data_IF_628128441370
#
_entry.id   IF_628128441370
#
_cell.length_a   1.000
_cell.length_b   1.000
_cell.length_c   1.000
_cell.angle_alpha   90.00
_cell.angle_beta   90.00
_cell.angle_gamma   90.00
#
_symmetry.space_group_name_H-M   'P 1'
#
loop_
_entity.id
_entity.type
_entity.pdbx_description
1 polymer ?
#
# COMPACT_ATOMS: atom_id res chain seq x y z
N UNK A 1 11.83 -8.71 -14.41
CA UNK A 1 11.42 -9.87 -13.54
C UNK A 1 11.74 -9.31 -12.44
N UNK A 2 10.75 -9.59 -10.99
CA UNK A 2 11.16 -9.02 -9.70
C UNK A 2 11.69 -10.17 -9.38
N UNK A 3 12.82 -9.43 -7.74
CA UNK A 3 13.58 -10.49 -6.50
C UNK A 3 13.26 -10.56 -5.48
N UNK A 4 12.22 -11.31 -5.79
CA UNK A 4 11.39 -11.65 -3.86
C UNK A 4 12.93 -11.63 -2.85
N UNK A 5 13.66 -10.78 -2.15
CA UNK A 5 14.43 -11.56 -1.39
C UNK A 5 14.42 -11.72 0.01
N UNK A 6 13.20 -11.04 0.24
CA UNK A 6 12.29 -11.27 2.06
C UNK A 6 10.97 -11.25 1.76
N UNK A 7 10.66 -11.99 2.90
CA UNK A 7 9.45 -11.67 3.35
C UNK A 7 9.09 -12.32 4.80
N UNK A 8 8.21 -11.70 5.00
CA UNK A 8 7.69 -12.16 6.67
C UNK A 8 5.93 -12.69 6.72
N UNK A 9 5.48 -13.40 7.74
CA UNK A 9 4.23 -12.99 7.94
C UNK A 9 4.12 -13.39 9.93
N UNK A 10 2.76 -13.87 10.45
CA UNK A 10 3.01 -14.50 11.91
C UNK A 10 3.83 -15.38 12.24
N UNK A 11 3.72 -16.60 10.73
CA UNK A 11 4.56 -18.02 11.52
C UNK A 11 6.21 -17.96 11.13
N UNK A 12 6.41 -17.32 9.41
CA UNK A 12 7.21 -17.74 9.15
C UNK A 12 8.23 -15.85 8.75
N UNK A 13 9.68 -15.99 8.56
CA UNK A 13 10.60 -15.36 7.50
C UNK A 13 11.43 -16.20 6.81
N UNK A 14 11.10 -15.67 5.54
CA UNK A 14 11.79 -15.81 4.24
C UNK A 14 12.64 -15.02 3.78
N UNK A 15 13.84 -15.46 3.27
CA UNK A 15 15.03 -14.94 2.81
C UNK A 15 15.41 -15.81 1.56
N UNK A 16 15.89 -14.42 0.63
CA UNK A 16 16.10 -15.10 -0.68
C UNK A 16 17.21 -14.45 -0.92
N UNK A 17 18.97 -13.98 -0.76
CA UNK A 17 19.39 -13.46 -1.05
C UNK A 17 19.96 -12.88 -2.28
N UNK A 18 20.05 -13.56 -2.97
CA UNK A 18 20.08 -13.50 -4.65
C UNK A 18 19.07 -14.55 -5.27
N UNK A 19 18.03 -14.52 -6.15
CA UNK A 19 16.62 -15.26 -6.19
C UNK A 19 17.15 -15.08 -7.78
N UNK A 20 17.51 -16.25 -8.47
CA UNK A 20 16.92 -16.03 -10.07
C UNK A 20 15.60 -15.80 -10.09
N UNK A 21 15.77 -14.60 -11.06
CA UNK A 21 13.92 -13.92 -11.25
C UNK A 21 12.84 -14.88 -12.08
N UNK A 22 13.52 -16.02 -12.98
CA UNK A 22 12.47 -16.43 -13.80
C UNK A 22 12.17 -17.51 -12.90
N UNK A 23 13.08 -18.22 -12.32
CA UNK A 23 12.91 -19.94 -11.47
C UNK A 23 12.02 -19.66 -10.51
N UNK A 24 12.38 -18.69 -9.57
CA UNK A 24 11.89 -17.95 -8.10
C UNK A 24 10.41 -17.24 -8.85
N UNK A 25 9.91 -16.69 -9.68
CA UNK A 25 8.77 -16.58 -10.26
C UNK A 25 7.99 -17.82 -10.36
N UNK A 26 8.49 -18.77 -11.35
CA UNK A 26 7.82 -20.12 -11.67
C UNK A 26 7.54 -20.72 -10.28
N UNK A 27 8.16 -21.23 -9.39
CA UNK A 27 8.27 -21.41 -7.67
C UNK A 27 6.42 -20.20 -6.97
N UNK A 28 6.56 -18.95 -7.25
CA UNK A 28 5.87 -18.39 -6.41
C UNK A 28 4.54 -18.64 -7.14
N UNK A 29 4.24 -18.99 -8.15
CA UNK A 29 3.46 -19.15 -9.17
C UNK A 29 2.74 -20.29 -8.60
N UNK A 30 3.64 -21.49 -8.74
CA UNK A 30 3.18 -22.53 -8.14
C UNK A 30 2.89 -22.71 -6.11
N UNK A 31 3.40 -21.69 -6.30
CA UNK A 31 2.82 -21.57 -4.42
C UNK A 31 1.52 -21.17 -4.25
N UNK A 32 1.25 -20.29 -5.21
CA UNK A 32 0.00 -19.14 -5.26
C UNK A 32 -0.97 -19.98 -5.80
N UNK A 33 -0.94 -21.29 -6.54
CA UNK A 33 -1.72 -22.22 -7.48
C UNK A 33 -2.21 -23.49 -5.77
N UNK A 34 -1.65 -23.41 -5.08
CA UNK A 34 -1.43 -24.42 -3.86
C UNK A 34 -2.57 -24.03 -2.90
N UNK A 35 -3.57 -24.40 -2.58
CA UNK A 35 -4.78 -24.62 -1.63
C UNK A 35 -3.99 -24.57 0.10
N UNK A 36 -4.46 -22.92 0.39
CA UNK A 36 -3.47 -22.67 1.78
C UNK A 36 -2.09 -23.08 2.01
N UNK A 37 -1.35 -22.67 0.99
CA UNK A 37 0.09 -22.39 0.95
C UNK A 37 0.58 -21.60 1.83
N UNK A 38 1.94 -21.82 2.41
CA UNK A 38 2.54 -20.95 3.12
C UNK A 38 4.57 -21.40 3.30
N UNK A 39 5.06 -20.22 3.52
CA UNK A 39 5.71 -20.47 3.06
C UNK A 39 7.18 -21.59 3.52
N UNK A 40 6.80 -23.30 3.97
CA UNK A 40 7.08 -24.14 4.12
C UNK A 40 7.23 -24.84 3.17
N UNK A 41 6.05 -24.32 2.23
CA UNK A 41 5.75 -24.98 1.17
C UNK A 41 6.40 -24.67 -0.15
N UNK A 42 7.57 -24.00 0.34
CA UNK A 42 8.45 -23.13 -0.77
C UNK A 42 9.79 -23.88 -1.40
N UNK A 43 9.60 -24.32 -2.07
CA UNK A 43 10.52 -25.36 -2.99
C UNK A 43 11.92 -24.62 -2.27
N UNK A 44 12.60 -25.32 -1.44
CA UNK A 44 13.73 -25.01 -1.35
C UNK A 44 15.16 -25.52 -1.74
N UNK A 45 15.24 -25.83 -2.95
CA UNK A 45 16.19 -26.22 -3.68
C UNK A 45 16.42 -25.25 -4.80
N UNK A 46 15.04 -23.55 -5.13
CA UNK A 46 15.84 -23.12 -5.58
C UNK A 46 15.74 -21.94 -5.14
N UNK A 47 15.63 -22.22 -3.55
CA UNK A 47 16.39 -20.60 -2.95
C UNK A 47 17.39 -20.29 -3.30
N UNK A 48 18.06 -19.51 -3.29
CA UNK A 48 19.64 -18.91 -3.52
C UNK A 48 20.56 -19.31 -2.35
N UNK A 49 21.88 -19.23 -2.49
CA UNK A 49 22.35 -19.53 -1.51
C UNK A 49 22.46 -18.88 -0.15
N UNK A 50 22.47 -19.30 0.70
CA UNK A 50 22.96 -18.46 2.54
C UNK A 50 21.13 -17.83 2.30
N UNK A 51 19.94 -17.91 1.64
CA UNK A 51 18.61 -17.91 1.46
C UNK A 51 18.11 -19.04 2.51
N UNK A 52 16.86 -19.24 3.11
CA UNK A 52 16.00 -20.51 4.19
C UNK A 52 14.60 -19.71 3.82
N UNK A 53 14.03 -20.93 4.79
CA UNK A 53 12.34 -19.92 5.62
C UNK A 53 12.68 -20.77 7.24
N UNK A 54 12.31 -19.54 7.71
CA UNK A 54 13.04 -19.80 9.45
C UNK A 54 11.41 -19.62 10.06
N UNK A 55 11.33 -19.99 10.73
CA UNK A 55 10.20 -19.76 12.10
C UNK A 55 10.11 -18.80 12.84
N UNK A 56 9.33 -17.56 12.70
CA UNK A 56 9.43 -16.63 13.61
C UNK A 56 9.46 -17.15 15.37
N UNK A 57 8.98 -18.14 15.60
CA UNK A 57 9.17 -18.45 17.39
C UNK A 57 10.68 -19.05 17.43
N UNK A 58 11.60 -18.91 16.35
CA UNK A 58 12.99 -19.26 16.97
C UNK A 58 13.38 -18.31 17.91
N UNK A 59 14.58 -18.60 18.70
CA UNK A 59 15.01 -17.84 19.81
C UNK A 59 16.02 -16.60 19.06
N UNK A 60 16.26 -17.48 17.89
CA UNK A 60 17.59 -16.60 17.18
C UNK A 60 17.99 -17.64 15.48
N UNK A 61 17.81 -16.57 14.65
CA UNK A 61 17.83 -16.71 13.47
C UNK A 61 19.94 -16.43 13.18
N UNK A 62 20.38 -17.45 12.38
CA UNK A 62 21.74 -17.56 11.53
C UNK A 62 21.63 -16.93 10.88
N UNK A 63 22.64 -16.06 10.35
CA UNK A 63 22.27 -14.79 9.33
C UNK A 63 23.57 -15.63 7.90
N UNK A 64 23.39 -16.15 7.15
CA UNK A 64 24.58 -16.12 6.05
C UNK A 64 25.31 -14.88 5.76
N UNK A 65 26.25 -15.34 5.29
CA UNK A 65 26.74 -14.37 4.84
C UNK A 65 26.49 -13.20 3.63
N UNK A 66 26.04 -14.09 2.19
CA UNK A 66 24.65 -13.02 1.54
C UNK A 66 23.47 -12.52 2.50
N UNK A 67 23.02 -13.03 3.03
CA UNK A 67 22.35 -11.92 3.84
C UNK A 67 22.50 -11.06 4.23
N UNK A 68 23.63 -11.10 5.35
CA UNK A 68 24.56 -10.06 6.12
C UNK A 68 24.84 -8.92 5.04
N UNK A 69 24.87 -9.18 3.88
CA UNK A 69 25.06 -8.12 2.70
C UNK A 69 24.46 -7.95 2.25
N UNK A 70 22.75 -8.32 2.12
CA UNK A 70 21.84 -7.90 2.13
C UNK A 70 21.33 -6.71 2.61
N UNK A 71 21.53 -7.65 4.36
CA UNK A 71 20.42 -6.59 4.61
C UNK A 71 21.75 -5.06 5.42
N UNK A 72 22.75 -5.34 5.01
CA UNK A 72 23.75 -4.52 5.60
C UNK A 72 24.18 -4.41 6.94
N UNK A 73 24.22 -5.44 7.62
CA UNK A 73 24.80 -6.31 9.04
C UNK A 73 25.62 -6.66 9.33
N UNK A 74 26.17 -6.79 10.64
CA UNK A 74 27.51 -7.88 10.84
C UNK A 74 27.02 -8.85 11.79
N UNK A 75 25.93 -8.88 12.17
CA UNK A 75 25.20 -10.03 13.17
C UNK A 75 25.67 -11.23 12.40
N UNK A 76 25.83 -12.35 13.30
CA UNK A 76 25.88 -13.63 12.96
C UNK A 76 24.57 -14.25 13.16
N UNK A 77 23.97 -13.71 14.41
CA UNK A 77 22.37 -14.36 14.00
C UNK A 77 21.96 -12.89 14.77
N UNK A 78 20.34 -13.05 14.67
CA UNK A 78 19.22 -12.10 15.37
C UNK A 78 18.06 -12.56 15.90
N UNK A 79 17.45 -12.62 16.48
CA UNK A 79 16.01 -12.56 17.27
C UNK A 79 15.09 -12.40 16.20
N UNK A 80 14.26 -12.94 15.93
CA UNK A 80 13.21 -13.12 14.70
C UNK A 80 12.71 -11.51 14.57
N UNK A 81 11.89 -10.47 15.59
CA UNK A 81 11.74 -9.29 15.70
C UNK A 81 12.89 -8.60 15.18
N UNK A 82 14.07 -8.13 15.43
CA UNK A 82 15.15 -7.77 15.14
C UNK A 82 15.00 -7.68 13.64
N UNK A 83 15.33 -8.89 13.53
CA UNK A 83 15.37 -9.26 11.64
C UNK A 83 14.00 -9.10 10.48
N UNK A 84 12.67 -8.80 11.20
CA UNK A 84 12.19 -7.99 10.81
C UNK A 84 12.13 -6.20 10.28
N UNK A 85 12.44 -6.14 11.47
CA UNK A 85 13.24 -4.39 11.56
C UNK A 85 14.18 -4.65 10.78
N UNK A 86 14.80 -5.41 10.36
CA UNK A 86 16.17 -4.87 9.47
C UNK A 86 15.37 -5.31 8.14
N UNK A 87 14.62 -6.12 7.52
CA UNK A 87 13.64 -6.31 6.52
C UNK A 87 13.14 -5.14 5.91
N UNK A 88 12.24 -4.77 6.76
CA UNK A 88 11.89 -3.52 6.98
C UNK A 88 12.74 -2.06 6.38
N UNK A 89 13.64 -2.02 6.62
CA UNK A 89 15.01 -1.48 6.81
C UNK A 89 15.98 -1.47 5.24
N UNK A 90 15.40 -2.61 4.46
CA UNK A 90 16.42 -3.37 3.95
C UNK A 90 16.35 -2.12 2.49
N UNK A 91 17.37 -2.21 1.95
CA UNK A 91 18.23 -1.49 0.86
C UNK A 91 17.55 -1.67 -0.28
N UNK A 92 16.40 -2.20 -0.69
CA UNK A 92 15.44 -2.95 -1.87
C UNK A 92 14.23 -1.96 -2.65
N UNK A 93 14.21 -2.08 -3.98
CA UNK A 93 13.90 -0.83 -4.44
C UNK A 93 12.18 -0.89 -4.18
N UNK A 94 11.90 -2.23 -3.55
CA UNK A 94 10.24 -2.35 -3.65
C UNK A 94 9.64 -2.27 -2.30
N UNK A 95 8.93 -2.19 -1.55
CA UNK A 95 8.57 -2.73 0.32
C UNK A 95 6.78 -2.88 -0.24
N UNK A 96 6.57 -3.91 -0.83
CA UNK A 96 5.39 -4.24 -0.63
C UNK A 96 4.57 -4.91 0.95
N UNK A 97 3.17 -3.97 1.20
CA UNK A 97 2.91 -4.37 2.12
C UNK A 97 1.53 -4.98 1.85
N UNK A 98 1.27 -6.21 1.94
CA UNK A 98 0.32 -7.19 1.82
C UNK A 98 -0.72 -7.98 3.19
N UNK A 99 0.34 -7.56 4.26
CA UNK A 99 -0.21 -8.16 5.68
C UNK A 99 -1.22 -6.54 6.14
N UNK A 100 -1.72 -7.29 7.54
CA UNK A 100 -2.47 -7.04 8.60
C UNK A 100 -1.30 -6.19 9.55
N UNK A 101 -1.27 -4.74 9.72
CA UNK A 101 -1.07 -4.13 10.89
C UNK A 101 -0.07 -3.04 10.79
N UNK A 102 0.49 -2.06 11.73
CA UNK A 102 0.87 -0.95 11.22
C UNK A 102 2.54 -0.73 11.47
N UNK A 103 3.33 -1.35 10.45
CA UNK A 103 4.52 -1.33 10.43
C UNK A 103 5.44 -0.08 10.47
N UNK A 104 4.70 1.14 10.05
CA UNK A 104 5.77 2.13 9.70
C UNK A 104 4.61 3.16 10.13
N UNK A 105 5.44 4.14 11.08
CA UNK A 105 4.76 5.44 11.82
C UNK A 105 5.87 6.34 11.52
N UNK A 106 5.21 7.55 12.05
CA UNK A 106 6.20 8.93 11.84
C UNK A 106 6.96 8.62 13.35
N UNK A 107 8.25 10.08 13.15
CA UNK A 107 9.38 9.86 14.29
C UNK A 107 8.92 10.08 15.62
N UNK A 108 7.81 11.12 14.96
CA UNK A 108 6.95 12.07 15.86
C UNK A 108 5.66 11.27 16.41
N UNK A 109 5.21 10.09 16.30
CA UNK A 109 4.41 9.52 17.11
C UNK A 109 4.93 8.29 17.88
N UNK A 110 4.21 7.82 19.07
CA UNK A 110 4.68 6.86 19.63
C UNK A 110 4.67 5.87 19.31
N UNK A 111 4.98 4.09 19.53
CA UNK A 111 4.58 3.09 19.85
C UNK A 111 2.80 2.77 20.15
N UNK A 112 2.86 3.50 20.84
CA UNK A 112 1.38 3.20 21.74
C UNK A 112 0.37 4.11 21.34
N UNK A 113 0.40 5.58 20.68
CA UNK A 113 -0.39 6.24 20.03
C UNK A 113 -1.13 5.43 18.72
N UNK A 114 0.25 4.58 18.35
CA UNK A 114 -0.53 3.79 16.80
C UNK A 114 -1.82 2.75 17.31
N UNK A 115 -1.82 2.02 18.33
CA UNK A 115 -3.33 1.25 18.64
C UNK A 115 -2.83 -0.35 18.12
N UNK A 116 -1.40 -0.59 17.65
CA UNK A 116 -1.08 -1.90 16.94
C UNK A 116 -0.54 -2.48 17.76
N UNK A 117 -0.80 -2.96 18.65
CA UNK A 117 0.11 -3.82 20.22
C UNK A 117 1.06 -4.98 19.40
N UNK A 118 0.37 -5.80 18.52
CA UNK A 118 0.87 -6.82 17.74
C UNK A 118 2.39 -6.48 17.21
N UNK A 119 2.00 -5.39 16.54
CA UNK A 119 3.65 -5.02 15.50
C UNK A 119 4.50 -4.17 15.83
N UNK A 120 3.84 -3.72 17.74
CA UNK A 120 4.95 -2.40 17.85
C UNK A 120 6.89 -2.86 18.06
N UNK A 121 6.81 -4.14 18.68
CA UNK A 121 8.18 -4.83 18.57
C UNK A 121 8.86 -5.06 17.14
N UNK A 122 8.34 -4.67 15.81
CA UNK A 122 8.73 -4.64 14.89
C UNK A 122 9.09 -3.31 14.22
N UNK A 123 7.76 -2.34 14.71
CA UNK A 123 7.70 -1.32 13.98
C UNK A 123 8.51 -0.27 13.81
N UNK A 124 9.02 0.52 12.78
CA UNK A 124 10.01 1.63 12.31
C UNK A 124 9.72 2.79 11.62
N UNK A 125 10.13 3.80 11.64
CA UNK A 125 9.54 5.13 11.32
C UNK A 125 9.97 5.26 9.70
N UNK A 126 8.94 5.93 9.04
CA UNK A 126 8.98 6.34 7.51
C UNK A 126 10.27 6.97 7.07
N UNK A 127 10.54 7.99 7.75
CA UNK A 127 12.71 8.05 7.81
C UNK A 127 13.42 6.73 8.17
N UNK A 128 12.88 5.84 8.39
CA UNK A 128 14.01 4.71 8.72
C UNK A 128 14.21 3.88 7.15
N UNK A 129 13.47 4.03 6.32
CA UNK A 129 13.07 2.97 5.22
C UNK A 129 14.00 3.58 4.36
N UNK A 130 14.52 3.03 3.54
CA UNK A 130 15.88 2.72 2.59
C UNK A 130 15.07 1.93 1.20
N UNK A 131 13.52 1.52 0.89
CA UNK A 131 13.12 1.70 0.10
C UNK A 131 13.02 2.60 -1.23
N UNK A 132 12.98 1.74 -2.46
CA UNK A 132 12.58 3.47 -2.86
C UNK A 132 11.34 3.72 -3.30
N UNK A 133 10.53 2.46 -3.35
CA UNK A 133 8.78 2.80 -3.78
C UNK A 133 8.55 1.54 -2.64
N UNK A 134 6.70 1.92 -2.26
CA UNK A 134 6.27 1.39 -1.37
C UNK A 134 4.99 1.06 -1.59
N UNK A 135 3.88 0.13 -2.14
CA UNK A 135 2.92 -0.31 -2.60
C UNK A 135 2.40 -1.15 -0.88
N UNK A 136 0.99 -0.45 -0.69
CA UNK A 136 0.21 -0.92 0.41
C UNK A 136 -1.09 -2.14 -0.10
N UNK A 137 -0.54 -2.89 -0.42
CA UNK A 137 -1.96 -3.61 -1.20
C UNK A 137 -2.73 -3.89 0.16
N UNK A 138 -2.72 -4.42 1.56
CA UNK A 138 -3.15 -4.06 3.04
C UNK A 138 -3.78 -2.85 3.33
N UNK A 139 -4.79 -2.74 4.00
CA UNK A 139 -4.80 -1.48 4.96
C UNK A 139 -4.17 -0.98 6.11
N UNK A 140 -3.94 -0.15 6.31
CA UNK A 140 -3.13 0.83 7.69
C UNK A 140 -1.76 -0.68 7.77
N UNK A 141 -1.06 -0.78 6.73
CA UNK A 141 0.17 -0.12 6.94
C UNK A 141 1.53 0.67 7.42
N UNK A 142 0.67 1.44 7.20
CA UNK A 142 1.68 3.02 7.70
C UNK A 142 0.55 3.41 8.40
N UNK A 143 0.94 4.45 9.35
CA UNK A 143 -0.01 5.68 9.89
C UNK A 143 0.23 6.69 8.45
N UNK A 144 -0.57 7.69 8.37
CA UNK A 144 -0.36 8.88 7.51
C UNK A 144 0.64 9.71 7.74
N UNK A 145 1.06 10.17 8.52
CA UNK A 145 2.20 10.48 9.17
C UNK A 145 3.41 9.63 8.88
N UNK A 146 3.25 8.22 8.89
CA UNK A 146 4.46 7.85 8.60
C UNK A 146 4.95 7.68 7.04
N UNK A 147 3.72 7.35 6.41
CA UNK A 147 3.77 8.08 4.45
C UNK A 147 4.40 9.77 4.27
N UNK A 148 4.01 10.47 5.14
CA UNK A 148 4.04 11.39 4.81
C UNK A 148 5.80 11.86 5.01
N UNK A 149 6.29 10.86 5.98
CA UNK A 149 7.85 11.14 6.40
C UNK A 149 8.82 10.33 5.58
N UNK A 150 8.19 9.41 5.09
CA UNK A 150 8.85 8.18 4.05
C UNK A 150 8.85 9.33 2.86
N UNK A 151 7.60 10.24 2.35
CA UNK A 151 7.46 10.59 1.32
C UNK A 151 8.58 12.08 0.96
N UNK A 152 8.43 12.73 2.20
CA UNK A 152 9.35 14.48 2.49
C UNK A 152 11.06 13.46 2.47
N UNK A 153 11.08 12.18 2.63
CA UNK A 153 12.82 11.83 2.60
C UNK A 153 12.58 11.51 0.93
N UNK A 154 11.97 11.41 -0.08
CA UNK A 154 12.00 11.21 -1.43
C UNK A 154 11.29 10.25 -2.21
N UNK A 155 10.49 9.09 -0.79
CA UNK A 155 10.49 7.71 -0.90
C UNK A 155 8.93 7.89 -1.91
N UNK A 156 8.62 7.05 -2.77
CA UNK A 156 7.60 7.00 -3.67
C UNK A 156 6.19 6.07 -2.94
N UNK A 157 5.08 6.98 -2.65
CA UNK A 157 4.01 6.41 -2.09
C UNK A 157 3.09 7.08 -2.53
N UNK A 158 1.45 5.85 -2.51
CA UNK A 158 0.35 7.42 -2.29
C UNK A 158 -0.24 6.37 -0.74
N UNK A 159 -1.64 6.48 -0.50
CA UNK A 159 -2.26 6.04 0.54
C UNK A 159 -2.18 4.49 0.12
N UNK A 160 -3.21 3.72 1.06
CA UNK A 160 -3.47 2.26 0.85
C UNK A 160 -4.66 2.30 0.23
N UNK A 161 -5.95 3.28 0.39
CA UNK A 161 -6.91 4.10 -0.79
C UNK A 161 -6.89 3.93 -1.83
N UNK A 162 -5.70 4.41 -2.13
CA UNK A 162 -5.04 4.36 -3.76
C UNK A 162 -4.31 3.18 -3.84
N UNK A 163 -3.35 2.93 -3.27
CA UNK A 163 -2.72 1.51 -3.65
C UNK A 163 -3.44 0.08 -4.06
N UNK A 164 -4.65 -0.08 -3.24
CA UNK A 164 -5.14 -0.92 -2.82
C UNK A 164 -6.69 -0.65 -3.24
N UNK A 165 -7.22 0.36 -3.94
CA UNK A 165 -8.37 0.27 -4.25
C UNK A 165 -9.29 -0.47 -5.23
N UNK A 166 -8.60 -1.18 -5.70
CA UNK A 166 -9.14 -1.95 -7.06
C UNK A 166 -10.23 -2.88 -6.81
N UNK A 167 -10.23 -3.76 -5.24
CA UNK A 167 -10.65 -4.35 -4.97
C UNK A 167 -12.42 -3.91 -4.90
N UNK A 168 -12.23 -2.79 -4.42
CA UNK A 168 -13.48 -1.82 -4.25
C UNK A 168 -14.49 -0.70 -5.36
N UNK A 169 -13.31 -0.94 -6.35
CA UNK A 169 -14.22 -0.98 -8.03
C UNK A 169 -14.30 -1.57 -8.47
N UNK A 170 -13.86 -2.90 -8.46
CA UNK A 170 -14.83 -4.16 -9.08
C UNK A 170 -15.78 -4.27 -8.27
N UNK A 171 -16.10 -3.95 -7.14
CA UNK A 171 -17.21 -3.92 -6.31
C UNK A 171 -18.36 -3.17 -7.09
N UNK A 172 -17.96 -2.02 -7.09
CA UNK A 172 -18.51 -0.75 -7.63
C UNK A 172 -19.22 -1.36 -8.72
N UNK A 173 -18.68 -1.41 -9.70
CA UNK A 173 -19.12 -2.04 -11.28
C UNK A 173 -20.35 -3.22 -11.05
N UNK A 174 -19.30 -4.46 -10.15
CA UNK A 174 -20.39 -5.81 -10.25
C UNK A 174 -21.86 -5.31 -9.18
N UNK A 175 -22.01 -4.63 -7.88
CA UNK A 175 -23.28 -3.80 -8.06
C UNK A 175 -24.29 -2.92 -8.90
N UNK A 176 -23.32 -2.38 -9.63
CA UNK A 176 -24.52 -1.33 -10.52
C UNK A 176 -24.76 -2.33 -11.69
N UNK A 177 -23.39 -3.11 -12.26
CA UNK A 177 -24.71 -4.05 -13.03
C UNK A 177 -25.41 -4.88 -12.64
N UNK A 178 -25.34 -5.39 -11.67
CA UNK A 178 -26.20 -6.34 -10.54
C UNK A 178 -27.46 -5.28 -10.31
N UNK A 179 -27.79 -4.05 -10.30
CA UNK A 179 -28.97 -3.68 -10.02
C UNK A 179 -29.54 -3.50 -11.27
N UNK A 180 -28.82 -3.17 -12.55
CA UNK A 180 -29.65 -3.51 -13.78
C UNK A 180 -30.43 -4.44 -14.57
N UNK A 181 -29.24 -5.96 -13.91
CA UNK A 181 -29.78 -6.80 -14.44
C UNK A 181 -31.26 -7.88 -13.52
N UNK A 182 -30.78 -7.10 -12.29
CA UNK A 182 -32.06 -7.71 -11.04
C UNK A 182 -33.39 -6.99 -11.53
N UNK A 183 -33.85 -6.06 -12.35
CA UNK A 183 -34.71 -5.29 -12.41
C UNK A 183 -35.19 -6.33 -14.06
N UNK A 184 -34.24 -6.75 -15.17
CA UNK A 184 -34.54 -7.59 -16.11
C UNK A 184 -35.25 -9.13 -15.34
N UNK A 185 -34.55 -9.57 -14.63
CA UNK A 185 -34.85 -10.84 -13.40
C UNK A 185 -36.49 -10.65 -12.79
N UNK A 186 -36.30 -9.85 -12.20
CA UNK A 186 -37.99 -9.24 -11.57
C UNK A 186 -38.84 -9.01 -12.61
N UNK A 187 -38.26 -8.71 -13.81
CA UNK A 187 -39.55 -8.72 -15.15
C UNK A 187 -39.80 -9.62 -15.93
N UNK A 188 -39.27 -10.72 -15.38
CA UNK A 188 -38.95 -12.47 -15.48
C UNK A 188 -38.71 -12.49 -17.22
N UNK A 189 -38.06 -11.44 -18.03
CA UNK A 189 -37.25 -11.87 -19.30
C UNK A 189 -35.68 -12.32 -18.83
N UNK A 190 -35.14 -12.36 -17.72
CA UNK A 190 -33.88 -13.20 -17.59
C UNK A 190 -34.12 -14.17 -16.49
N UNK A 191 -33.61 -15.16 -16.50
CA UNK A 191 -33.48 -16.07 -15.07
C UNK A 191 -31.86 -15.63 -14.28
N UNK A 192 -32.07 -15.94 -12.72
CA UNK A 192 -30.94 -15.91 -12.15
C UNK A 192 -29.47 -16.54 -12.76
N UNK A 193 -29.61 -17.63 -13.05
CA UNK A 193 -28.49 -18.17 -13.83
C UNK A 193 -27.93 -17.95 -15.15
N UNK A 194 -28.93 -17.34 -15.94
CA UNK A 194 -28.59 -16.59 -17.12
C UNK A 194 -27.50 -14.97 -16.29
N UNK A 195 -28.23 -14.29 -15.79
CA UNK A 195 -27.83 -13.40 -15.05
C UNK A 195 -26.15 -13.52 -14.17
N UNK A 196 -25.53 -14.62 -13.45
CA UNK A 196 -24.83 -14.80 -13.26
C UNK A 196 -23.93 -15.80 -14.14
N UNK A 197 -24.40 -15.90 -14.96
CA UNK A 197 -23.25 -16.42 -16.36
C UNK A 197 -22.93 -15.04 -17.31
N UNK A 198 -23.90 -13.81 -17.25
CA UNK A 198 -23.36 -12.72 -17.89
C UNK A 198 -22.71 -12.06 -17.17
N UNK A 199 -22.73 -12.09 -15.36
CA UNK A 199 -21.59 -11.59 -14.87
C UNK A 199 -20.41 -11.93 -14.85
N UNK A 200 -20.09 -13.01 -14.77
CA UNK A 200 -18.76 -14.41 -15.24
C UNK A 200 -18.21 -13.95 -16.86
N UNK A 201 -18.97 -13.33 -18.02
CA UNK A 201 -19.13 -13.22 -18.86
C UNK A 201 -18.31 -11.87 -19.05
N UNK A 202 -18.36 -10.72 -18.31
CA UNK A 202 -18.50 -9.61 -17.82
C UNK A 202 -16.76 -9.30 -17.72
N UNK A 203 -16.21 -10.32 -16.72
CA UNK A 203 -14.94 -10.65 -16.47
C UNK A 203 -14.05 -9.89 -16.58
N UNK A 204 -13.45 -9.49 -18.15
CA UNK A 204 -12.55 -9.00 -18.59
C UNK A 204 -12.41 -7.84 -18.96
N UNK A 205 -14.05 -7.13 -19.17
CA UNK A 205 -14.06 -6.02 -19.49
C UNK A 205 -14.43 -4.66 -18.30
N UNK A 206 -14.76 -5.63 -17.25
CA UNK A 206 -14.69 -5.14 -16.01
C UNK A 206 -13.21 -4.91 -15.51
N UNK A 207 -12.52 -5.92 -15.41
CA UNK A 207 -11.19 -5.91 -15.29
C UNK A 207 -10.31 -4.50 -15.85
N UNK A 208 -10.55 -4.19 -17.40
CA UNK A 208 -10.30 -3.36 -18.01
C UNK A 208 -10.33 -2.38 -17.08
N UNK A 209 -11.92 -1.73 -17.07
CA UNK A 209 -12.39 -0.71 -16.47
C UNK A 209 -11.87 0.01 -15.06
N UNK A 210 -11.47 -1.14 -13.83
CA UNK A 210 -10.76 -1.03 -13.05
C UNK A 210 -9.32 -0.68 -13.16
N UNK A 211 -8.75 -1.29 -14.10
CA UNK A 211 -7.29 -0.94 -14.13
C UNK A 211 -7.49 0.20 -14.95
N UNK A 212 -7.94 0.55 -15.84
CA UNK A 212 -8.34 1.98 -16.45
C UNK A 212 -7.87 2.98 -15.54
N UNK A 213 -9.30 2.74 -14.56
CA UNK A 213 -9.60 3.84 -13.36
C UNK A 213 -8.66 4.17 -12.70
N UNK A 214 -7.79 2.47 -12.12
CA UNK A 214 -6.80 3.20 -10.74
C UNK A 214 -5.55 3.78 -11.87
N UNK A 215 -5.24 3.13 -12.68
CA UNK A 215 -4.19 3.89 -13.86
C UNK A 215 -4.92 5.41 -13.64
N UNK A 216 -5.70 6.06 -14.25
CA UNK A 216 -6.40 7.42 -13.91
C UNK A 216 -6.03 8.06 -12.89
N UNK A 217 -6.34 7.35 -11.73
CA UNK A 217 -5.98 8.12 -10.35
C UNK A 217 -5.15 8.39 -9.82
N UNK A 218 -4.05 6.95 -9.99
CA UNK A 218 -2.60 7.06 -9.39
C UNK A 218 -1.69 8.69 -10.75
N UNK A 219 -2.07 8.58 -11.96
CA UNK A 219 -2.23 9.52 -13.26
C UNK A 219 -1.93 10.79 -12.31
N UNK A 220 -3.19 11.32 -12.30
CA UNK A 220 -3.92 12.31 -11.63
C UNK A 220 -3.04 12.84 -10.51
N UNK A 221 -3.08 12.10 -9.57
CA UNK A 221 -2.35 12.51 -8.03
C UNK A 221 -0.66 13.24 -8.49
N UNK A 222 0.18 12.13 -9.28
CA UNK A 222 1.28 12.33 -10.05
C UNK A 222 1.49 13.37 -10.90
N UNK A 223 0.51 13.67 -11.22
CA UNK A 223 0.08 15.37 -12.12
C UNK A 223 0.26 16.27 -11.35
N UNK A 224 -0.49 16.06 -10.12
CA UNK A 224 -0.49 17.64 -8.99
C UNK A 224 0.75 17.31 -8.16
N UNK A 225 1.01 16.35 -7.65
CA UNK A 225 2.16 16.46 -7.26
C UNK A 225 3.48 16.83 -7.08
N UNK A 226 3.78 16.45 -9.20
CA UNK A 226 4.83 17.47 -9.72
C UNK A 226 4.80 19.10 -9.40
N UNK A 227 3.70 19.56 -9.72
CA UNK A 227 3.68 20.87 -9.32
C UNK A 227 3.48 21.55 -8.00
N UNK A 228 3.32 20.87 -7.11
CA UNK A 228 2.63 20.33 -5.45
C UNK A 228 3.68 21.63 -4.73
N UNK A 229 4.84 22.32 -5.27
CA UNK A 229 5.98 23.18 -4.57
C UNK A 229 4.84 24.68 -5.50
N UNK A 230 4.91 24.75 -6.65
CA UNK A 230 4.44 26.18 -7.27
C UNK A 230 2.61 26.06 -6.79
N UNK A 231 2.01 24.74 -6.31
CA UNK A 231 0.85 24.99 -6.14
C UNK A 231 0.30 25.27 -4.41
N UNK A 232 0.93 25.04 -3.45
CA UNK A 232 0.87 24.91 -2.42
C UNK A 232 -0.53 25.67 -2.36
N UNK A 233 -0.30 27.06 -2.05
CA UNK A 233 -1.32 28.15 -2.21
C UNK A 233 -2.69 27.90 -1.91
N UNK A 234 -3.09 27.06 -3.84
CA UNK A 234 -4.20 26.71 -4.04
C UNK A 234 -4.83 25.48 -3.29
N UNK A 235 -3.42 24.31 -2.71
CA UNK A 235 -4.07 23.46 -2.10
C UNK A 235 -4.24 23.90 -0.73
N UNK A 236 -4.04 24.46 -0.03
CA UNK A 236 -4.21 24.92 1.24
C UNK A 236 -5.71 26.18 0.90
N UNK A 237 -5.38 26.71 0.33
CA UNK A 237 -7.08 27.47 -0.08
C UNK A 237 -8.64 26.16 -0.41
N UNK A 238 -7.81 25.34 -0.96
CA UNK A 238 -8.80 24.19 -0.77
C UNK A 238 -9.24 22.92 0.37
N UNK A 239 -8.21 23.16 1.37
CA UNK A 239 -8.18 22.43 2.29
C UNK A 239 -9.03 23.40 3.46
N UNK A 240 -8.46 24.67 3.76
CA UNK A 240 -9.74 25.68 4.26
C UNK A 240 -10.92 25.88 3.81
N UNK A 241 -11.15 26.01 2.80
CA UNK A 241 -12.78 25.91 2.09
C UNK A 241 -13.59 24.56 2.05
N UNK A 242 -12.87 23.51 2.20
CA UNK A 242 -13.34 22.22 2.32
C UNK A 242 -13.63 22.23 3.88
N UNK A 243 -12.82 22.49 4.93
CA UNK A 243 -12.99 22.37 6.10
C UNK A 243 -14.14 23.70 6.97
N UNK A 244 -14.12 24.75 5.96
CA UNK A 244 -15.31 25.59 6.31
C UNK A 244 -16.92 25.79 6.11
N UNK A 245 -16.51 24.68 5.21
CA UNK A 245 -17.97 24.16 4.75
C UNK A 245 -18.36 22.46 5.60
N UNK A 246 -17.63 22.63 6.49
CA UNK A 246 -17.52 21.45 7.57
C UNK A 246 -17.77 20.09 6.64
N UNK A 247 -16.69 20.01 5.27
CA UNK A 247 -16.62 18.40 5.19
C UNK A 247 -14.87 18.25 5.16
N UNK A 248 -14.34 18.44 6.01
CA UNK A 248 -12.79 18.19 6.37
C UNK A 248 -12.85 18.38 7.64
N UNK A 249 -11.79 17.71 8.10
CA UNK A 249 -11.72 17.98 9.24
C UNK A 249 -9.01 17.53 8.95
N UNK A 250 -8.84 18.76 9.00
CA UNK A 250 -7.22 18.73 8.91
C UNK A 250 -7.04 17.65 9.76
N UNK A 251 -7.18 17.62 10.95
CA UNK A 251 -6.05 17.18 12.24
C UNK A 251 -6.94 15.85 12.16
N UNK A 252 -8.05 15.19 12.05
CA UNK A 252 -7.78 13.71 11.55
C UNK A 252 -7.32 13.57 10.33
N UNK A 253 -7.43 13.76 9.04
CA UNK A 253 -6.78 13.63 8.22
C UNK A 253 -5.21 14.03 8.15
N UNK A 254 -4.97 14.01 9.09
CA UNK A 254 -3.72 14.65 9.13
C UNK A 254 -2.60 15.77 7.85
N UNK A 255 -3.42 16.36 7.92
CA UNK A 255 -3.38 17.34 6.98
C UNK A 255 -2.48 18.53 7.32
N UNK A 256 -1.36 19.38 6.98
CA UNK A 256 -1.09 20.47 7.72
C UNK A 256 -1.53 21.78 7.37
N UNK A 257 -1.65 21.99 8.85
CA UNK A 257 -2.32 23.60 9.25
C UNK A 257 -1.64 24.92 8.65
N UNK A 258 -1.91 25.88 8.92
CA UNK A 258 -1.51 27.15 8.32
C UNK A 258 0.33 27.44 8.65
N UNK A 259 0.65 26.82 9.62
CA UNK A 259 2.20 26.97 9.89
C UNK A 259 2.78 26.00 9.41
N UNK A 260 2.33 24.96 9.26
CA UNK A 260 3.34 23.77 8.55
C UNK A 260 3.68 24.51 6.89
N UNK A 261 2.54 24.95 6.79
CA UNK A 261 1.88 25.25 4.77
C UNK A 261 2.88 26.13 4.61
N UNK A 262 3.28 27.26 5.54
CA UNK A 262 4.11 28.65 5.65
C UNK A 262 5.43 28.06 5.42
N UNK A 263 5.91 26.86 6.50
CA UNK A 263 7.42 26.72 6.30
C UNK A 263 7.74 25.85 5.48
N UNK A 264 6.45 25.15 4.59
CA UNK A 264 6.99 24.02 3.65
C UNK A 264 7.22 25.34 2.15
N UNK A 265 6.25 26.38 2.34
CA UNK A 265 6.56 27.15 1.01
C UNK A 265 7.96 28.02 1.41
N UNK A 266 8.66 28.48 2.44
CA UNK A 266 9.53 29.02 2.72
C UNK A 266 10.90 27.84 2.30
N UNK A 267 10.75 26.44 1.76
CA UNK A 267 11.78 25.92 1.85
C UNK A 267 10.94 24.97 0.40
N UNK A 268 10.39 25.91 -0.82
CA UNK A 268 10.34 25.28 -2.03
C UNK A 268 9.63 23.96 -1.75
N UNK A 269 8.86 23.32 -0.78
CA UNK A 269 8.12 22.11 -0.81
C UNK A 269 6.74 22.21 -0.90
N UNK A 270 5.77 21.01 -1.41
CA UNK A 270 4.44 21.22 -2.19
C UNK A 270 3.98 20.03 -0.37
N UNK A 271 2.81 19.71 -0.78
CA UNK A 271 2.10 18.26 -0.52
C UNK A 271 2.74 17.69 -1.06
N UNK A 272 2.89 16.39 -0.19
CA UNK A 272 3.46 14.79 -0.56
C UNK A 272 2.07 14.53 -0.93
N UNK A 273 2.55 12.94 -2.17
CA UNK A 273 1.54 12.40 -2.53
C UNK A 273 0.91 12.00 -1.47
N UNK A 274 1.12 11.08 -0.61
CA UNK A 274 0.19 10.57 0.58
C UNK A 274 -1.14 11.84 0.92
N UNK A 275 -0.39 12.92 1.11
CA UNK A 275 -1.36 14.30 1.34
C UNK A 275 -2.50 14.20 0.28
N UNK A 276 -2.40 14.07 -1.03
CA UNK A 276 -2.68 14.54 -2.46
C UNK A 276 -3.56 13.63 -2.56
N UNK A 277 -3.23 12.51 -1.83
CA UNK A 277 -4.60 10.89 -1.84
C UNK A 277 -5.33 11.48 -1.46
N UNK A 278 -5.52 11.97 0.00
CA UNK A 278 -6.54 12.38 1.24
C UNK A 278 -7.16 13.12 -0.09
N UNK A 279 -6.42 14.70 -0.07
CA UNK A 279 -7.15 15.66 -1.16
C UNK A 279 -8.39 15.03 -2.25
N UNK A 280 -7.55 13.97 -3.17
CA UNK A 280 -7.96 13.79 -4.18
C UNK A 280 -9.35 12.73 -4.20
N UNK A 281 -9.08 12.11 -2.95
CA UNK A 281 -11.16 11.66 -2.30
C UNK A 281 -12.25 12.99 -2.41
N UNK A 282 -11.39 13.64 -1.45
CA UNK A 282 -12.50 15.12 -0.63
C UNK A 282 -12.74 15.85 -2.50
N UNK A 283 -11.64 15.91 -2.95
CA UNK A 283 -12.22 16.55 -4.72
C UNK A 283 -13.30 15.83 -5.11
N UNK A 284 -13.27 14.35 -5.36
CA UNK A 284 -14.19 13.71 -6.10
C UNK A 284 -15.22 13.82 -5.88
N UNK A 285 -15.06 13.82 -4.33
CA UNK A 285 -16.83 13.68 -3.46
C UNK A 285 -17.41 15.76 -3.73
N UNK A 286 -16.42 16.11 -3.72
CA UNK A 286 -17.15 17.66 -3.88
C UNK A 286 -17.69 17.90 -5.40
N UNK A 287 -16.69 17.01 -6.72
CA UNK A 287 -17.43 17.31 -7.82
C UNK A 287 -18.81 16.79 -8.05
N UNK A 288 -18.31 15.44 -7.48
CA UNK A 288 -19.34 14.65 -7.42
C UNK A 288 -21.48 15.26 -6.89
N UNK A 289 -21.17 15.93 -6.04
CA UNK A 289 -22.12 16.70 -5.38
C UNK A 289 -22.77 17.97 -6.03
N UNK A 290 -21.69 18.37 -6.68
CA UNK A 290 -21.58 20.01 -7.66
C UNK A 290 -22.13 19.71 -9.15
N UNK A 291 -22.14 18.36 -9.17
CA UNK A 291 -22.98 17.84 -10.76
C UNK A 291 -23.93 17.31 -10.68
N UNK A 292 -24.26 16.54 -8.88
CA UNK A 292 -26.10 16.62 -9.19
C UNK A 292 -26.47 17.80 -8.42
N UNK A 293 -25.94 18.32 -8.23
CA UNK A 293 -26.60 19.61 -7.85
C UNK A 293 -26.99 20.66 -8.98
N UNK A 294 -26.19 20.36 -10.14
CA UNK A 294 -26.27 21.26 -11.65
C UNK A 294 -27.49 20.90 -12.49
N UNK A 295 -28.02 19.48 -12.24
CA UNK A 295 -29.07 19.08 -12.75
C UNK A 295 -30.53 19.72 -12.04
#
# INVERSE_FOLDING_TARGET
HIKLVGAFNHMHIFLDPDPDPEISYTERERLFALPRSNWTDYDRSVISRGGGVYARSLKSIPLSDEVKRLLCVKADRLPPNELITLLLKAPVDLLWNGGIGTYVKAETETHESVGDKANEGVRINGNELRCKVVGEGGNLGFTQLGRVEFAAKGGLLYTDAIDNSAGVDCSDHEVNIKILLDQIVANGEMTQKQRNRLLVEMTDEVAKLVLAHNYAQTQAISLVAWKAPEKLYEHARFIDSLEQRGRLNRELEFLPGAKAIAERQAKGRGLTKPELSVLHAYSKMNYYEALLASD
#
